data_IF_001973125544
#
_entry.id   IF_001973125544
#
_cell.length_a   1.000
_cell.length_b   1.000
_cell.length_c   1.000
_cell.angle_alpha   90.00
_cell.angle_beta   90.00
_cell.angle_gamma   90.00
#
_symmetry.space_group_name_H-M   'P 1'
#
loop_
_entity.id
_entity.type
_entity.pdbx_description
1 polymer ?
#
# COMPACT_ATOMS: atom_id res chain seq x y z
N UNK A 1 13.78 0.08 -8.76
CA UNK A 1 12.14 0.70 -8.92
C UNK A 1 11.31 0.65 -7.73
N UNK A 2 11.23 1.38 -6.88
CA UNK A 2 10.59 1.15 -5.65
C UNK A 2 9.60 0.02 -5.33
N UNK A 3 9.29 -0.72 -4.59
CA UNK A 3 8.37 -1.96 -4.37
C UNK A 3 7.34 -1.18 -3.29
N UNK A 4 5.77 -1.28 -4.04
CA UNK A 4 4.86 -0.89 -2.74
C UNK A 4 4.46 -1.99 -2.32
N UNK A 5 4.35 -2.38 -1.16
CA UNK A 5 3.12 -3.54 -0.40
C UNK A 5 1.71 -3.32 0.04
N UNK A 6 0.75 -3.54 -0.54
CA UNK A 6 -0.70 -3.24 -0.23
C UNK A 6 -1.28 -3.84 1.25
N UNK A 7 -0.82 -3.56 2.41
CA UNK A 7 -1.06 -4.23 3.61
C UNK A 7 -2.87 -3.99 3.48
N UNK A 8 -3.59 -5.16 3.24
CA UNK A 8 -5.06 -5.15 2.88
C UNK A 8 -4.87 -6.14 3.79
N UNK A 9 -4.10 -7.24 5.01
CA UNK A 9 -4.29 -8.25 5.60
C UNK A 9 -3.61 -8.23 6.80
N UNK A 10 -4.30 -7.86 8.54
CA UNK A 10 -3.67 -7.56 9.53
C UNK A 10 -3.56 -9.16 9.97
N UNK A 11 -2.36 -9.65 10.68
CA UNK A 11 -2.25 -10.58 11.33
C UNK A 11 -2.32 -10.42 12.58
N UNK A 12 -3.13 -10.51 13.50
CA UNK A 12 -3.24 -10.73 15.21
C UNK A 12 -3.01 -11.72 15.85
N UNK A 13 -2.32 -12.75 15.68
CA UNK A 13 -1.56 -13.64 16.20
C UNK A 13 -2.76 -14.46 16.38
N UNK A 14 -3.52 -14.70 16.72
CA UNK A 14 -5.19 -15.42 16.97
C UNK A 14 -5.73 -15.69 15.56
N UNK A 15 -5.86 -14.91 14.23
CA UNK A 15 -5.79 -15.19 12.30
C UNK A 15 -5.77 -14.04 12.19
N UNK A 16 -5.69 -14.25 10.76
CA UNK A 16 -5.49 -13.37 9.48
C UNK A 16 -7.01 -12.42 9.01
N UNK A 17 -6.99 -11.44 9.12
CA UNK A 17 -8.36 -10.59 8.82
C UNK A 17 -7.88 -9.70 7.72
N UNK A 18 -8.51 -9.78 7.07
CA UNK A 18 -8.97 -8.59 5.53
C UNK A 18 -9.64 -7.86 5.78
N UNK A 19 -9.49 -6.30 4.95
CA UNK A 19 -10.38 -5.54 4.92
C UNK A 19 -11.96 -6.52 4.18
N UNK A 20 -10.98 -6.87 3.34
CA UNK A 20 -12.80 -7.63 1.92
C UNK A 20 -13.00 -8.72 2.51
N UNK A 21 -15.04 -8.26 3.15
CA UNK A 21 -15.59 -9.17 3.53
C UNK A 21 -15.66 -10.46 3.05
N UNK A 22 -15.46 -10.40 1.37
CA UNK A 22 -15.94 -11.59 0.27
C UNK A 22 -14.77 -11.52 -0.54
N UNK A 23 -14.67 -12.86 -1.54
CA UNK A 23 -13.47 -12.94 -2.51
C UNK A 23 -12.47 -11.90 -2.62
N UNK A 24 -11.82 -12.48 -0.97
CA UNK A 24 -10.71 -11.36 -0.84
C UNK A 24 -9.36 -11.61 -1.43
N UNK A 25 -8.84 -12.91 -2.20
CA UNK A 25 -7.84 -13.36 -2.96
C UNK A 25 -8.22 -12.40 -4.40
N UNK A 26 -9.59 -12.14 -4.78
CA UNK A 26 -9.80 -11.99 -5.93
C UNK A 26 -9.49 -10.43 -5.91
N UNK A 27 -10.15 -10.14 -5.18
CA UNK A 27 -10.22 -8.65 -4.98
C UNK A 27 -8.55 -8.10 -4.76
N UNK A 28 -7.78 -8.92 -4.34
CA UNK A 28 -6.33 -8.37 -4.23
C UNK A 28 -5.57 -8.85 -5.37
N UNK A 29 -6.04 -9.82 -6.27
CA UNK A 29 -5.27 -10.11 -7.65
C UNK A 29 -5.67 -9.10 -8.56
N UNK A 30 -6.78 -8.75 -8.23
CA UNK A 30 -7.48 -7.55 -9.55
C UNK A 30 -6.65 -6.47 -8.84
N UNK A 31 -6.48 -6.05 -7.70
CA UNK A 31 -5.78 -4.91 -7.41
C UNK A 31 -4.50 -4.82 -7.83
N UNK A 32 -3.39 -5.81 -7.26
CA UNK A 32 -2.10 -5.87 -7.80
C UNK A 32 -2.31 -6.15 -9.20
N UNK A 33 -2.97 -6.39 -10.56
CA UNK A 33 -3.27 -6.61 -12.09
C UNK A 33 -2.72 -5.26 -12.31
N UNK A 34 -3.82 -4.47 -11.76
CA UNK A 34 -4.51 -2.86 -12.18
C UNK A 34 -2.65 -2.18 -11.78
N UNK A 35 -2.43 -1.84 -10.57
CA UNK A 35 -1.35 -1.46 -10.42
C UNK A 35 0.02 -1.78 -10.82
N UNK A 36 0.27 -2.83 -11.24
CA UNK A 36 1.33 -3.75 -11.95
C UNK A 36 1.66 -2.77 -12.99
N UNK A 37 0.49 -2.33 -13.86
CA UNK A 37 0.65 -1.73 -14.60
C UNK A 37 2.01 -0.07 -14.83
N UNK A 38 1.56 0.37 -13.54
CA UNK A 38 2.57 1.68 -13.08
C UNK A 38 3.70 1.41 -11.98
N UNK A 39 3.22 0.74 -11.15
CA UNK A 39 4.29 0.58 -10.19
C UNK A 39 5.05 -1.52 -9.86
N UNK A 40 5.90 -1.23 -9.02
CA UNK A 40 6.72 -2.48 -8.64
C UNK A 40 5.63 -2.91 -7.20
N UNK A 41 4.49 -4.01 -7.31
CA UNK A 41 3.81 -4.25 -6.22
C UNK A 41 3.72 -5.58 -5.48
N UNK A 42 3.29 -5.33 -4.08
CA UNK A 42 3.18 -7.03 -3.64
C UNK A 42 1.97 -6.60 -2.94
N UNK A 43 1.03 -7.70 -2.10
CA UNK A 43 0.02 -7.56 -1.00
C UNK A 43 1.30 -8.92 0.00
N UNK A 44 1.68 -9.19 -0.14
CA UNK A 44 2.65 -10.38 0.50
C UNK A 44 3.62 -10.13 1.48
N UNK A 45 3.00 -9.15 2.67
CA UNK A 45 4.28 -8.52 3.54
C UNK A 45 5.47 -9.09 4.32
N UNK A 46 5.19 -10.36 5.01
CA UNK A 46 5.79 -11.26 5.38
C UNK A 46 7.04 -12.03 4.40
N UNK A 47 6.56 -12.56 3.31
CA UNK A 47 7.49 -12.86 2.42
C UNK A 47 8.28 -11.83 1.96
N UNK A 48 7.51 -10.70 1.55
CA UNK A 48 8.56 -9.33 0.30
C UNK A 48 9.39 -8.50 1.65
N UNK A 49 8.81 -8.98 3.38
CA UNK A 49 9.13 -7.42 4.09
C UNK A 49 10.41 -7.03 3.62
N UNK A 50 12.05 -7.75 3.40
CA UNK A 50 12.93 -7.11 2.84
C UNK A 50 13.46 -6.20 1.77
N UNK A 51 11.99 -6.36 0.89
CA UNK A 51 12.55 -5.97 -0.66
C UNK A 51 11.79 -4.72 -0.84
N UNK A 52 10.63 -4.55 0.11
CA UNK A 52 9.18 -3.55 0.39
C UNK A 52 10.33 -1.90 0.46
N UNK A 53 10.26 -0.92 -0.35
CA UNK A 53 10.22 0.13 0.12
C UNK A 53 9.58 1.08 0.49
N UNK A 54 7.64 0.91 0.21
CA UNK A 54 6.52 1.71 1.09
C UNK A 54 5.55 0.66 1.18
N UNK A 55 5.23 0.79 2.36
CA UNK A 55 3.59 0.69 2.43
C UNK A 55 1.97 1.39 2.08
N UNK A 56 1.11 0.92 1.72
CA UNK A 56 0.17 1.21 1.34
C UNK A 56 -0.94 0.79 2.13
N UNK A 57 -1.93 1.29 3.32
CA UNK A 57 -2.52 0.96 4.48
C UNK A 57 -3.89 1.68 4.47
N UNK A 58 -5.09 1.52 4.44
CA UNK A 58 -6.39 1.70 4.37
C UNK A 58 -5.98 2.57 6.19
N UNK A 59 -6.98 3.46 5.89
CA UNK A 59 -6.53 4.21 6.97
C UNK A 59 -7.76 3.53 8.58
N UNK A 60 -8.33 2.68 7.91
CA UNK A 60 -9.49 1.89 9.16
C UNK A 60 -8.53 0.84 9.48
N UNK A 61 -7.58 0.98 9.36
CA UNK A 61 -6.87 -1.18 9.00
C UNK A 61 -5.90 -0.59 10.65
N UNK A 62 -6.20 -2.32 11.01
CA UNK A 62 -5.82 -2.90 12.06
C UNK A 62 -4.58 -2.33 12.36
N UNK A 63 -4.30 -2.54 13.85
CA UNK A 63 -2.93 -1.96 14.16
C UNK A 63 -1.40 -3.53 14.07
N UNK A 64 -0.81 -2.72 12.97
CA UNK A 64 0.20 -3.53 12.56
C UNK A 64 1.89 -2.89 13.30
N UNK A 65 2.81 -3.85 13.37
CA UNK A 65 4.17 -3.60 13.41
C UNK A 65 4.84 -3.33 12.40
N UNK A 66 5.35 -1.63 11.93
CA UNK A 66 6.49 -1.62 10.91
C UNK A 66 7.97 -0.80 11.41
N UNK A 67 8.38 -2.53 11.61
CA UNK A 67 9.58 -3.16 11.95
C UNK A 67 10.83 -2.12 11.40
N UNK A 68 10.52 -1.31 9.71
CA UNK A 68 11.46 -1.34 8.85
C UNK A 68 11.67 -0.28 9.14
N UNK A 69 9.94 0.75 9.82
CA UNK A 69 10.03 2.59 9.76
C UNK A 69 9.89 2.44 8.40
N UNK A 70 8.95 2.21 7.46
CA UNK A 70 9.06 2.29 6.17
C UNK A 70 7.85 3.28 5.76
N UNK A 71 8.28 4.44 4.63
CA UNK A 71 6.76 5.37 4.89
C UNK A 71 5.78 4.63 3.98
N UNK A 72 4.30 4.94 4.93
CA UNK A 72 3.29 4.23 4.80
C UNK A 72 2.13 5.45 4.26
N UNK A 73 1.35 5.51 3.11
CA UNK A 73 0.66 6.05 2.25
C UNK A 73 -0.86 5.30 2.84
N UNK A 74 -1.10 6.16 3.71
CA UNK A 74 -2.86 6.21 4.21
C UNK A 74 -4.12 6.86 3.46
N UNK A 75 -4.72 5.14 2.79
CA UNK A 75 -5.74 5.55 1.92
C UNK A 75 -7.05 5.46 2.54
N UNK A 76 -7.88 6.02 2.00
CA UNK A 76 -9.61 5.92 2.83
C UNK A 76 -9.65 3.98 2.45
N UNK A 77 -10.47 3.66 3.47
CA UNK A 77 -10.76 2.06 3.46
C UNK A 77 -11.94 1.81 2.15
N UNK A 78 -13.21 2.69 2.36
CA UNK A 78 -13.98 2.98 1.04
C UNK A 78 -13.74 2.73 -0.38
N UNK A 79 -12.25 3.08 -0.48
CA UNK A 79 -11.97 2.91 -1.84
C UNK A 79 -11.73 2.04 -2.31
N UNK A 80 -10.85 0.92 -1.10
CA UNK A 80 -10.76 -0.62 -1.42
C UNK A 80 -11.34 -1.09 -1.70
N UNK A 81 -13.03 -1.10 -0.50
CA UNK A 81 -14.03 -1.86 -0.61
C UNK A 81 -15.20 -1.77 -2.38
N UNK A 82 -14.62 -0.51 -2.86
CA UNK A 82 -15.29 -0.06 -3.88
C UNK A 82 -14.93 -0.36 -5.16
N UNK A 83 -13.44 -0.68 -4.77
CA UNK A 83 -12.33 -0.88 -5.95
C UNK A 83 -12.68 0.26 -6.64
N UNK A 84 -12.08 1.37 -6.12
CA UNK A 84 -11.82 2.36 -6.76
C UNK A 84 -10.25 2.93 -7.12
N UNK A 85 -9.85 2.02 -8.08
CA UNK A 85 -8.38 2.20 -8.12
C UNK A 85 -7.52 3.19 -8.72
N UNK A 86 -8.34 3.98 -9.53
CA UNK A 86 -7.76 5.47 -9.91
C UNK A 86 -7.89 6.17 -8.98
N UNK A 87 -8.61 6.46 -7.97
CA UNK A 87 -8.63 7.38 -7.31
C UNK A 87 -7.39 7.03 -5.69
N UNK A 88 -7.65 5.60 -5.34
CA UNK A 88 -6.23 4.89 -4.75
C UNK A 88 -4.53 5.60 -4.95
N UNK A 89 -4.67 5.44 -7.08
CA UNK A 89 -3.57 5.53 -8.16
C UNK A 89 -3.39 7.37 -6.76
N UNK A 90 -4.39 8.71 -7.31
CA UNK A 90 -3.85 9.43 -7.23
C UNK A 90 -3.30 9.58 -5.95
N UNK A 91 -3.38 8.92 -4.29
CA UNK A 91 -2.86 9.05 -3.33
C UNK A 91 -1.27 8.62 -3.12
N UNK A 92 -1.18 7.57 -4.55
CA UNK A 92 0.17 7.36 -4.38
C UNK A 92 0.61 7.87 -5.38
N UNK A 93 0.45 8.64 -6.15
CA UNK A 93 0.70 9.31 -7.13
C UNK A 93 1.24 10.73 -6.83
N UNK A 94 0.51 11.60 -5.81
CA UNK A 94 0.53 12.26 -5.14
C UNK A 94 1.58 12.33 -3.58
N UNK A 95 1.79 11.68 -3.22
CA UNK A 95 2.88 10.76 -2.68
C UNK A 95 4.42 11.15 -2.82
N UNK A 96 4.57 10.65 -4.11
CA UNK A 96 5.70 10.70 -5.21
C UNK A 96 5.84 11.46 -5.47
N UNK A 97 4.65 12.80 -5.80
CA UNK A 97 5.10 13.98 -6.29
C UNK A 97 5.42 14.88 -5.29
N UNK A 98 5.11 14.76 -3.83
CA UNK A 98 5.53 15.86 -3.08
C UNK A 98 7.30 15.38 -2.36
N UNK A 99 7.50 14.10 -2.48
CA UNK A 99 8.97 13.61 -2.23
C UNK A 99 9.47 14.39 -2.93
N UNK A 100 9.26 14.10 -4.48
CA UNK A 100 10.37 14.67 -5.86
C UNK A 100 10.39 16.24 -5.11
N UNK A 101 9.37 17.01 -4.77
CA UNK A 101 9.19 18.22 -4.49
C UNK A 101 9.98 18.59 -4.02
N UNK A 102 10.26 17.82 -2.31
CA UNK A 102 11.35 17.71 -1.25
C UNK A 102 12.81 17.67 -1.24
N UNK A 103 12.75 16.57 -2.20
CA UNK A 103 14.26 16.24 -2.81
C UNK A 103 14.56 17.55 -3.90
N UNK A 104 14.24 17.58 -4.45
CA UNK A 104 14.57 18.94 -5.52
C UNK A 104 15.04 20.13 -4.18
N UNK A 105 14.00 20.73 -3.51
CA UNK A 105 14.61 21.71 -2.64
C UNK A 105 16.12 21.46 -1.73
N UNK A 106 15.95 20.27 -1.24
CA UNK A 106 17.29 19.95 -0.25
C UNK A 106 18.56 19.51 -1.24
N UNK A 107 18.31 19.62 -3.01
CA UNK A 107 19.24 19.53 -3.13
C UNK A 107 19.75 20.92 -3.86
N UNK A 108 18.89 22.13 -3.59
CA UNK A 108 19.25 23.32 -4.13
C UNK A 108 19.86 24.16 -3.04
N UNK A 109 20.59 23.68 -1.68
CA UNK A 109 20.89 24.38 -0.60
C UNK A 109 22.65 23.84 -0.67
#
# INVERSE_FOLDING_TARGET
MTKICFMLTSNSGIGTTTIFATHAKRNIDDLLAYFSNYYNVTANYPEDKDTVDILVIPDSFGAFINERNLPVIKVPTILFLERNFEKIKVYIDNYFLEISKNKIQIDKI
#
